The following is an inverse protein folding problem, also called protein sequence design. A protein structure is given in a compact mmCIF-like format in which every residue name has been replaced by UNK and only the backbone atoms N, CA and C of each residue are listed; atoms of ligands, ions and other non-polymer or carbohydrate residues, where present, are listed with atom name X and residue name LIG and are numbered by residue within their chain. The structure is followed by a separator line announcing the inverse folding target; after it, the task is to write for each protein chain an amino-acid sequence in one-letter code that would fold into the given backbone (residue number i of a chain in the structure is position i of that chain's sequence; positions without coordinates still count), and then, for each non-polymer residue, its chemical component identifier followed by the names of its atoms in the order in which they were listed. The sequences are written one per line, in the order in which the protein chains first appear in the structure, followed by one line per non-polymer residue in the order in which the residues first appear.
data_IF_506540305868
#
_entry.id   IF_506540305868
#
_cell.length_a   1.000
_cell.length_b   1.000
_cell.length_c   1.000
_cell.angle_alpha   90.00
_cell.angle_beta   90.00
_cell.angle_gamma   90.00
#
_symmetry.space_group_name_H-M   'P 1'
#
loop_
_entity.id
_entity.type
_entity.pdbx_description
1 polymer ?
#
# COMPACT_ATOMS: atom_id res chain seq x y z
N UNK A 1 -33.92 4.93 -15.68
CA UNK A 1 -35.57 4.93 -15.59
C UNK A 1 -35.93 4.68 -16.68
N UNK A 2 -35.64 5.01 -18.16
CA UNK A 2 -36.31 4.42 -19.27
C UNK A 2 -36.52 3.23 -19.99
N UNK A 3 -34.88 2.69 -19.19
CA UNK A 3 -34.31 1.09 -19.29
C UNK A 3 -35.66 0.04 -18.51
N UNK A 4 -35.58 0.46 -17.21
CA UNK A 4 -36.59 -0.28 -16.50
C UNK A 4 -37.77 -0.15 -17.36
N UNK A 5 -38.62 1.10 -17.42
CA UNK A 5 -39.98 1.10 -17.86
C UNK A 5 -39.94 0.55 -19.48
N UNK A 6 -38.87 0.45 -20.08
CA UNK A 6 -38.96 -0.10 -21.26
C UNK A 6 -38.97 -2.17 -20.95
N UNK A 7 -38.58 -2.51 -20.19
CA UNK A 7 -38.17 -4.00 -19.32
C UNK A 7 -39.90 -3.97 -18.89
N UNK A 8 -40.36 -3.49 -18.10
CA UNK A 8 -41.49 -3.93 -17.45
C UNK A 8 -42.76 -4.19 -18.87
N UNK A 9 -42.49 -3.50 -19.69
CA UNK A 9 -43.63 -3.45 -20.59
C UNK A 9 -43.85 -4.57 -21.37
N UNK A 10 -44.83 -5.42 -21.42
CA UNK A 10 -44.76 -7.07 -21.83
C UNK A 10 -45.03 -6.89 -23.32
N UNK A 11 -44.91 -6.11 -23.93
CA UNK A 11 -44.24 -6.49 -25.10
C UNK A 11 -43.52 -5.65 -25.80
N UNK A 12 -42.74 -5.21 -25.40
CA UNK A 12 -41.29 -4.67 -25.42
C UNK A 12 -39.54 -5.30 -25.52
N UNK A 13 -39.07 -5.43 -26.96
CA UNK A 13 -38.07 -5.65 -27.33
C UNK A 13 -37.33 -6.19 -25.77
N UNK A 14 -36.90 -4.95 -24.94
CA UNK A 14 -36.41 -5.30 -24.19
C UNK A 14 -36.60 -5.99 -22.77
N UNK A 15 -38.02 -6.31 -22.73
CA UNK A 15 -38.35 -7.09 -21.83
C UNK A 15 -38.13 -8.37 -22.49
N UNK A 16 -38.12 -8.95 -23.72
CA UNK A 16 -38.11 -10.24 -24.52
C UNK A 16 -36.53 -10.60 -24.31
N UNK A 17 -35.81 -9.40 -24.34
CA UNK A 17 -34.25 -9.48 -24.15
C UNK A 17 -33.53 -9.89 -22.70
N UNK A 18 -34.14 -9.19 -21.89
CA UNK A 18 -34.27 -9.27 -20.42
C UNK A 18 -34.82 -10.49 -19.68
N UNK A 19 -36.00 -10.62 -20.29
CA UNK A 19 -36.62 -12.33 -19.88
C UNK A 19 -36.02 -13.41 -20.25
N UNK A 20 -34.75 -13.82 -21.02
CA UNK A 20 -34.32 -14.47 -21.46
C UNK A 20 -33.32 -15.49 -19.89
N UNK A 21 -33.75 -16.66 -20.19
CA UNK A 21 -33.09 -17.72 -19.29
C UNK A 21 -32.04 -17.26 -18.27
N UNK A 22 -31.17 -17.20 -19.38
CA UNK A 22 -29.40 -16.56 -19.14
C UNK A 22 -29.55 -15.54 -18.07
N UNK A 23 -30.28 -14.32 -18.43
CA UNK A 23 -30.56 -13.08 -17.91
C UNK A 23 -30.57 -12.65 -16.83
N UNK A 24 -32.03 -14.06 -16.36
CA UNK A 24 -32.69 -14.55 -15.39
C UNK A 24 -31.80 -14.95 -14.42
N UNK A 25 -30.94 -15.94 -14.64
CA UNK A 25 -29.98 -16.78 -14.27
C UNK A 25 -29.27 -15.84 -13.40
N UNK A 26 -28.59 -14.82 -13.87
CA UNK A 26 -27.50 -13.81 -13.68
C UNK A 26 -28.24 -13.14 -12.55
N UNK A 27 -29.59 -12.07 -13.13
CA UNK A 27 -30.09 -11.63 -11.93
C UNK A 27 -30.45 -11.69 -10.84
N UNK A 28 -31.05 -12.65 -11.05
CA UNK A 28 -31.19 -13.85 -9.61
C UNK A 28 -30.20 -14.15 -8.35
N UNK A 29 -28.95 -14.00 -9.20
CA UNK A 29 -27.59 -14.10 -8.58
C UNK A 29 -27.08 -13.29 -8.57
N UNK A 30 -26.94 -12.13 -9.19
CA UNK A 30 -26.35 -10.61 -9.37
C UNK A 30 -25.72 -10.30 -7.82
N UNK A 31 -26.73 -10.15 -6.80
CA UNK A 31 -26.13 -10.52 -4.76
C UNK A 31 -25.14 -10.93 -4.82
N UNK A 32 -25.10 -12.44 -4.95
CA UNK A 32 -23.85 -13.05 -4.90
C UNK A 32 -22.74 -13.06 -5.48
N UNK A 33 -23.03 -13.34 -6.68
CA UNK A 33 -21.85 -12.69 -7.44
C UNK A 33 -21.10 -11.53 -7.46
N UNK A 34 -21.74 -10.18 -6.88
CA UNK A 34 -21.63 -9.10 -6.34
C UNK A 34 -20.71 -8.85 -4.84
N UNK A 35 -21.05 -10.09 -3.86
CA UNK A 35 -20.44 -10.33 -2.71
C UNK A 35 -19.22 -11.16 -2.92
N UNK A 36 -18.87 -11.58 -3.77
CA UNK A 36 -18.01 -12.82 -4.18
C UNK A 36 -16.70 -12.37 -5.26
N UNK A 37 -17.31 -11.54 -6.26
CA UNK A 37 -16.16 -11.02 -7.26
C UNK A 37 -15.13 -10.11 -6.47
N UNK A 38 -15.47 -9.00 -5.31
CA UNK A 38 -14.06 -8.54 -5.10
C UNK A 38 -13.55 -8.92 -4.14
N UNK A 39 -13.56 -10.39 -3.52
CA UNK A 39 -12.89 -10.93 -2.36
C UNK A 39 -11.86 -11.81 -2.86
N UNK A 40 -12.66 -13.03 -3.95
CA UNK A 40 -11.64 -13.48 -5.06
C UNK A 40 -10.75 -12.84 -5.70
N UNK A 41 -10.95 -11.13 -6.71
CA UNK A 41 -9.74 -10.90 -7.13
C UNK A 41 -8.93 -10.34 -5.99
N UNK A 42 -9.32 -9.96 -5.20
CA UNK A 42 -8.09 -9.19 -4.15
C UNK A 42 -7.26 -10.43 -3.52
N UNK A 43 -8.22 -11.40 -3.99
CA UNK A 43 -7.50 -12.79 -2.84
C UNK A 43 -6.05 -13.00 -4.27
N UNK A 44 -7.15 -13.69 -5.04
CA UNK A 44 -6.19 -14.01 -6.13
C UNK A 44 -4.95 -13.08 -6.67
N UNK A 45 -5.47 -11.77 -6.90
CA UNK A 45 -4.69 -10.91 -7.11
C UNK A 45 -2.97 -10.80 -6.16
N UNK A 46 -3.30 -10.61 -5.08
CA UNK A 46 -2.40 -10.28 -3.83
C UNK A 46 -1.19 -11.32 -4.38
N UNK A 47 -1.17 -12.55 -4.98
CA UNK A 47 -0.18 -13.80 -5.29
C UNK A 47 0.63 -12.79 -6.58
N UNK A 48 0.23 -11.54 -7.53
CA UNK A 48 0.51 -11.39 -8.46
C UNK A 48 1.28 -9.78 -8.33
N UNK A 49 2.05 -9.97 -8.06
CA UNK A 49 2.85 -8.39 -7.60
C UNK A 49 3.53 -7.78 -8.82
N UNK A 50 3.68 -8.63 -9.84
CA UNK A 50 3.73 -7.58 -10.70
C UNK A 50 2.90 -6.74 -11.79
N UNK A 51 1.84 -6.65 -11.60
CA UNK A 51 0.98 -6.15 -12.15
C UNK A 51 0.11 -6.74 -13.88
N UNK A 52 0.77 -7.41 -14.24
CA UNK A 52 0.07 -8.26 -15.88
C UNK A 52 0.00 -9.48 -14.61
N UNK A 53 -1.26 -9.60 -15.07
CA UNK A 53 -2.11 -10.81 -14.13
C UNK A 53 -1.91 -11.64 -16.21
N UNK A 54 -1.54 -13.16 -16.34
CA UNK A 54 -1.63 -13.98 -17.23
C UNK A 54 -2.85 -14.02 -17.26
N UNK A 55 -3.67 -14.29 -18.49
CA UNK A 55 -4.71 -14.15 -19.16
C UNK A 55 -6.07 -15.31 -18.53
N UNK A 56 -5.11 -16.76 -18.12
CA UNK A 56 -5.92 -17.22 -17.74
C UNK A 56 -6.17 -17.08 -15.84
N UNK A 57 -6.05 -15.88 -15.06
CA UNK A 57 -6.05 -15.82 -13.92
C UNK A 57 -7.32 -15.12 -14.15
N UNK A 58 -7.81 -14.41 -15.06
CA UNK A 58 -8.69 -13.62 -15.33
C UNK A 58 -10.00 -14.77 -15.42
N UNK A 59 -9.66 -15.40 -15.80
CA UNK A 59 -10.68 -17.13 -16.24
C UNK A 59 -10.79 -17.66 -14.98
N UNK A 60 -9.99 -17.89 -14.18
CA UNK A 60 -9.92 -18.13 -13.11
C UNK A 60 -11.16 -17.53 -11.92
N UNK A 61 -10.56 -16.49 -11.96
CA UNK A 61 -11.48 -15.15 -11.06
C UNK A 61 -12.90 -15.66 -11.53
N UNK A 62 -13.44 -15.17 -12.89
CA UNK A 62 -14.27 -15.16 -13.04
C UNK A 62 -15.40 -17.26 -12.69
N UNK A 63 -14.60 -17.76 -13.14
CA UNK A 63 -14.85 -19.08 -12.92
C UNK A 63 -15.42 -19.44 -11.62
N UNK A 64 -14.00 -19.01 -10.06
CA UNK A 64 -14.40 -19.12 -8.98
C UNK A 64 -15.34 -18.41 -8.51
N UNK A 65 -15.10 -17.08 -9.26
CA UNK A 65 -16.67 -15.49 -8.39
C UNK A 65 -18.21 -16.53 -9.07
N UNK A 66 -18.16 -17.48 -9.75
CA UNK A 66 -19.35 -17.94 -10.16
C UNK A 66 -19.99 -19.07 -9.59
N UNK A 67 -18.87 -19.99 -9.03
CA UNK A 67 -18.38 -20.95 -8.36
C UNK A 67 -19.50 -20.79 -6.97
N UNK A 68 -18.72 -19.76 -6.30
CA UNK A 68 -18.90 -19.52 -5.17
C UNK A 68 -20.06 -18.72 -4.46
N UNK A 69 -20.72 -17.76 -5.74
CA UNK A 69 -21.89 -16.85 -5.65
C UNK A 69 -23.15 -17.95 -6.08
N UNK A 70 -22.95 -19.13 -6.89
CA UNK A 70 -24.18 -20.36 -6.98
C UNK A 70 -24.10 -21.01 -5.33
N UNK A 71 -22.84 -21.08 -4.98
CA UNK A 71 -23.14 -22.28 -3.59
C UNK A 71 -23.76 -21.28 -2.85
N UNK A 72 -22.95 -20.24 -2.68
CA UNK A 72 -23.96 -19.21 -1.19
C UNK A 72 -25.39 -19.21 -1.95
N UNK A 73 -25.41 -18.71 -3.00
CA UNK A 73 -27.43 -18.48 -3.48
C UNK A 73 -28.19 -19.36 -3.25
N UNK A 74 -27.48 -20.82 -3.53
CA UNK A 74 -28.16 -22.34 -3.23
C UNK A 74 -28.63 -22.39 -1.80
N UNK A 75 -27.17 -22.39 -1.37
CA UNK A 75 -27.32 -23.08 0.11
C UNK A 75 -27.40 -21.81 1.40
N UNK A 76 -27.39 -20.85 1.40
CA UNK A 76 -27.36 -19.83 2.20
C UNK A 76 -28.56 -18.76 2.22
N UNK A 77 -28.46 -17.73 0.78
CA UNK A 77 -29.37 -17.15 0.45
C UNK A 77 -31.18 -17.21 0.38
N UNK A 78 -30.99 -18.23 -0.77
CA UNK A 78 -32.74 -19.12 -0.53
C UNK A 78 -33.25 -19.67 0.23
N UNK A 79 -32.29 -20.31 1.21
CA UNK A 79 -32.46 -20.73 1.94
C UNK A 79 -33.18 -19.76 2.97
N UNK A 80 -32.13 -18.77 3.84
CA UNK A 80 -32.35 -17.80 4.37
C UNK A 80 -33.63 -17.35 4.10
N UNK A 81 -33.68 -16.62 2.89
CA UNK A 81 -34.84 -15.68 2.62
C UNK A 81 -36.21 -16.50 2.51
N UNK A 82 -36.29 -17.55 2.39
CA UNK A 82 -37.57 -18.60 2.19
C UNK A 82 -38.19 -18.70 4.28
N UNK A 83 -37.00 -18.92 4.61
CA UNK A 83 -36.92 -19.59 6.22
C UNK A 83 -36.01 -18.66 7.39
N UNK A 84 -35.46 -17.84 7.03
CA UNK A 84 -34.73 -17.48 8.11
C UNK A 84 -33.98 -18.08 8.63
N UNK A 85 -33.36 -18.18 10.25
CA UNK A 85 -32.57 -18.61 10.35
C UNK A 85 -32.77 -20.17 10.67
N UNK A 86 -34.14 -20.32 10.94
CA UNK A 86 -34.32 -21.91 11.10
C UNK A 86 -34.36 -22.67 10.10
N UNK A 87 -33.56 -22.07 8.78
CA UNK A 87 -33.44 -22.94 7.35
C UNK A 87 -31.57 -23.82 8.02
N UNK A 88 -31.08 -22.99 9.20
CA UNK A 88 -30.05 -23.87 9.73
C UNK A 88 -29.95 -24.37 10.75
N UNK A 89 -31.12 -24.95 10.83
CA UNK A 89 -31.51 -25.58 12.60
C UNK A 89 -31.30 -27.16 11.97
N UNK A 90 -30.84 -27.42 12.66
CA UNK A 90 -30.07 -28.99 12.61
C UNK A 90 -30.93 -29.80 13.41
N UNK A 91 -31.62 -30.61 12.62
CA UNK A 91 -32.94 -31.53 13.17
C UNK A 91 -33.00 -32.50 13.17
N UNK A 92 -32.99 -33.87 13.78
CA UNK A 92 -32.62 -35.14 13.65
C UNK A 92 -33.41 -35.42 12.25
N UNK A 93 -32.76 -35.70 10.84
CA UNK A 93 -33.20 -36.08 9.39
C UNK A 93 -33.08 -35.51 8.52
N UNK A 94 -33.06 -34.28 9.06
CA UNK A 94 -33.10 -33.22 7.72
C UNK A 94 -30.93 -32.95 7.15
N UNK A 95 -31.13 -33.90 6.30
CA UNK A 95 -29.64 -33.73 5.69
C UNK A 95 -29.51 -32.35 5.09
N UNK A 96 -30.36 -31.74 4.33
CA UNK A 96 -29.96 -30.43 3.86
C UNK A 96 -29.96 -29.57 4.38
N UNK A 97 -30.34 -29.41 6.32
CA UNK A 97 -29.85 -28.51 7.08
C UNK A 97 -28.43 -28.29 7.21
N UNK A 98 -28.13 -29.77 7.57
CA UNK A 98 -26.62 -29.86 7.55
C UNK A 98 -25.70 -29.39 6.85
N UNK A 99 -25.99 -28.92 5.58
CA UNK A 99 -25.50 -29.21 4.21
C UNK A 99 -25.85 -27.58 4.14
N UNK A 100 -26.27 -27.37 4.43
CA UNK A 100 -26.61 -25.70 4.24
C UNK A 100 -25.74 -25.06 5.64
N UNK A 101 -25.80 -25.89 6.82
CA UNK A 101 -24.95 -25.44 8.15
C UNK A 101 -23.54 -25.53 7.93
N UNK A 102 -23.06 -26.46 7.34
CA UNK A 102 -21.48 -26.64 6.97
C UNK A 102 -21.26 -25.85 5.82
N UNK A 103 -22.05 -25.34 4.93
CA UNK A 103 -21.38 -24.74 3.91
C UNK A 103 -21.18 -22.95 4.40
N UNK A 104 -22.69 -22.81 5.26
CA UNK A 104 -22.25 -21.32 6.14
C UNK A 104 -21.03 -21.32 7.12
N UNK A 105 -20.66 -22.64 7.85
CA UNK A 105 -19.72 -22.26 8.58
C UNK A 105 -18.42 -21.62 8.00
N UNK A 106 -18.30 -23.02 6.64
CA UNK A 106 -17.33 -22.65 5.85
C UNK A 106 -16.77 -21.38 5.10
N UNK A 107 -18.09 -20.59 4.98
CA UNK A 107 -18.08 -19.34 4.51
C UNK A 107 -17.77 -18.23 5.43
N UNK A 108 -17.95 -18.70 6.90
CA UNK A 108 -17.80 -17.74 7.92
C UNK A 108 -16.28 -17.97 8.66
N UNK A 109 -15.94 -19.52 8.44
CA UNK A 109 -14.85 -19.58 8.74
C UNK A 109 -13.27 -18.11 8.50
N UNK A 110 -13.39 -18.39 7.42
CA UNK A 110 -12.63 -17.01 7.02
C UNK A 110 -12.81 -15.80 7.59
N UNK A 111 -13.77 -15.18 7.70
CA UNK A 111 -14.20 -14.02 8.84
C UNK A 111 -13.60 -14.04 10.26
N UNK A 112 -13.89 -15.24 10.68
CA UNK A 112 -13.70 -15.61 12.14
C UNK A 112 -12.39 -15.67 11.89
N UNK A 113 -11.80 -16.26 11.42
CA UNK A 113 -10.14 -16.46 11.46
C UNK A 113 -9.16 -14.88 11.33
N UNK A 114 -9.90 -14.32 10.42
CA UNK A 114 -9.90 -12.64 10.54
C UNK A 114 -9.46 -11.79 11.50
N UNK A 115 -10.99 -12.30 11.98
CA UNK A 115 -11.40 -11.74 13.31
C UNK A 115 -10.24 -11.57 14.78
N UNK A 116 -10.26 -13.23 14.61
CA UNK A 116 -9.08 -13.59 16.25
C UNK A 116 -8.01 -13.28 15.91
N UNK A 117 -7.67 -12.40 14.48
CA UNK A 117 -6.09 -12.44 14.09
C UNK A 117 -5.15 -13.50 14.18
N UNK A 118 -6.08 -14.48 13.47
CA UNK A 118 -4.95 -15.62 13.57
C UNK A 118 -4.31 -15.71 12.63
N UNK A 119 -4.57 -14.73 11.16
CA UNK A 119 -3.71 -14.23 9.64
C UNK A 119 -2.49 -13.46 10.26
N UNK A 120 -2.67 -12.21 11.75
CA UNK A 120 -1.31 -11.78 11.80
C UNK A 120 -0.23 -12.63 12.06
N UNK A 121 -0.69 -13.83 13.45
CA UNK A 121 0.19 -14.78 13.23
C UNK A 121 1.24 -15.31 12.03
N UNK A 122 0.41 -15.79 10.87
CA UNK A 122 1.11 -16.15 9.67
C UNK A 122 1.56 -15.12 8.60
N UNK A 123 1.06 -13.37 8.72
CA UNK A 123 1.74 -12.69 8.53
C UNK A 123 3.16 -11.74 9.45
N UNK A 124 3.41 -13.01 10.08
CA UNK A 124 4.42 -12.44 11.31
C UNK A 124 5.84 -13.12 10.78
N UNK A 125 5.64 -14.27 9.97
CA UNK A 125 6.97 -15.02 9.98
C UNK A 125 7.44 -14.41 8.32
N UNK A 126 7.02 -13.78 7.69
CA UNK A 126 7.84 -13.33 6.31
C UNK A 126 7.39 -11.69 6.12
N UNK A 127 6.79 -10.70 7.06
CA UNK A 127 6.70 -9.78 7.04
C UNK A 127 7.18 -9.02 8.67
N UNK A 128 8.90 -9.17 8.53
CA UNK A 128 8.92 -8.58 9.78
C UNK A 128 9.11 -6.60 9.62
N UNK A 129 8.29 -6.56 8.42
CA UNK A 129 7.98 -4.57 8.35
C UNK A 129 6.32 -4.39 8.82
N UNK A 130 6.27 -4.19 10.63
CA UNK A 130 5.41 -4.12 11.41
C UNK A 130 5.47 -3.03 11.72
N UNK A 131 5.82 -1.41 10.86
CA UNK A 131 4.98 0.24 11.15
C UNK A 131 4.20 0.03 9.89
N UNK A 132 2.95 0.30 10.26
CA UNK A 132 1.51 0.61 9.20
C UNK A 132 2.12 2.14 9.28
N UNK A 133 2.40 2.76 10.25
CA UNK A 133 3.33 4.27 9.86
C UNK A 133 4.28 4.69 11.00
N UNK A 134 4.88 5.74 10.73
CA UNK A 134 6.87 5.31 11.11
C UNK A 134 6.36 7.19 11.65
N UNK A 135 6.43 7.94 12.74
CA UNK A 135 6.45 9.19 13.36
C UNK A 135 7.33 9.62 14.08
N UNK A 136 8.44 10.29 13.77
CA UNK A 136 9.57 10.40 15.39
C UNK A 136 8.92 11.22 16.07
N UNK A 137 7.74 11.90 16.04
CA UNK A 137 7.24 12.72 17.41
C UNK A 137 6.27 11.80 18.08
N UNK A 138 6.27 10.48 17.89
CA UNK A 138 5.60 9.70 18.98
C UNK A 138 6.88 8.33 19.63
N UNK A 139 7.84 8.64 18.99
CA UNK A 139 8.68 7.63 18.96
C UNK A 139 9.47 7.65 20.73
N UNK A 140 10.04 9.03 21.23
CA UNK A 140 10.52 9.04 22.48
C UNK A 140 9.85 7.92 24.05
N UNK A 141 8.64 7.46 23.15
CA UNK A 141 7.50 6.27 23.97
C UNK A 141 7.91 5.08 23.84
N UNK A 142 8.63 4.80 22.86
CA UNK A 142 8.76 3.35 22.06
C UNK A 142 10.35 3.28 22.20
N UNK A 143 11.64 3.87 22.13
CA UNK A 143 12.75 3.62 21.65
C UNK A 143 13.70 3.01 23.18
N UNK A 144 12.37 2.36 23.76
CA UNK A 144 13.34 1.01 24.67
C UNK A 144 12.96 -0.07 24.51
N UNK A 145 12.71 -1.04 22.82
CA UNK A 145 12.87 -2.04 22.40
C UNK A 145 14.74 -2.55 21.96
N UNK A 146 15.29 -3.65 22.54
CA UNK A 146 16.24 -3.96 22.08
C UNK A 146 16.48 -4.33 20.71
N UNK A 147 17.43 -3.73 19.94
CA UNK A 147 17.61 -4.32 18.70
C UNK A 147 18.66 -5.38 19.18
N UNK A 148 18.01 -6.58 18.34
CA UNK A 148 19.28 -7.58 18.26
C UNK A 148 20.83 -7.39 18.14
N UNK A 149 21.51 -7.38 19.27
CA UNK A 149 22.90 -7.13 18.88
C UNK A 149 23.68 -7.51 17.61
N UNK A 150 22.70 -8.48 16.73
CA UNK A 150 23.46 -8.93 15.48
C UNK A 150 23.38 -8.19 14.56
N UNK A 151 21.86 -7.12 14.45
CA UNK A 151 22.02 -6.23 13.43
C UNK A 151 22.40 -4.63 13.53
N UNK A 152 23.43 -4.48 15.06
CA UNK A 152 24.55 -3.46 14.98
C UNK A 152 25.20 -3.17 14.43
N UNK A 153 25.56 -4.97 14.18
CA UNK A 153 26.74 -5.02 13.09
C UNK A 153 26.71 -4.67 11.87
N UNK A 154 25.33 -4.37 11.22
CA UNK A 154 25.00 -4.11 9.89
C UNK A 154 24.69 -2.92 9.78
N UNK A 155 25.22 -1.64 10.78
CA UNK A 155 25.14 -0.56 10.68
C UNK A 155 26.40 0.41 10.93
N UNK A 156 27.49 -0.12 11.67
CA UNK A 156 28.71 0.57 11.85
C UNK A 156 29.41 -1.17 12.25
N UNK A 157 30.26 -1.71 11.26
CA UNK A 157 31.30 -2.56 12.07
C UNK A 157 32.13 -1.83 12.99
N UNK A 158 32.15 -2.57 14.28
CA UNK A 158 33.28 -2.55 15.10
C UNK A 158 35.00 -1.92 14.89
N UNK A 159 35.35 -0.90 14.51
CA UNK A 159 36.07 -0.47 15.04
C UNK A 159 36.24 1.25 15.59
N UNK A 160 36.31 1.32 16.45
CA UNK A 160 36.56 2.79 17.40
C UNK A 160 37.58 3.98 16.87
N UNK A 161 36.98 3.85 15.56
CA UNK A 161 36.86 5.28 15.23
C UNK A 161 35.73 6.12 15.36
N UNK A 162 35.17 7.33 16.16
CA UNK A 162 34.19 8.35 15.14
C UNK A 162 34.69 8.38 14.57
N UNK A 163 33.81 8.25 13.33
CA UNK A 163 33.81 8.73 11.92
C UNK A 163 33.79 10.03 11.76
N UNK A 164 34.31 11.26 11.35
CA UNK A 164 34.12 12.60 10.99
C UNK A 164 32.99 12.84 10.90
N UNK A 165 32.44 11.79 10.30
CA UNK A 165 30.72 11.90 9.30
C UNK A 165 29.78 12.09 10.10
N UNK A 166 29.58 11.11 11.36
CA UNK A 166 28.74 11.24 12.19
C UNK A 166 28.24 12.70 13.26
N UNK A 167 29.80 13.79 13.27
CA UNK A 167 29.02 15.03 13.90
C UNK A 167 28.42 15.52 12.57
N UNK A 168 28.35 15.55 11.19
CA UNK A 168 28.21 16.31 10.46
C UNK A 168 26.85 16.02 10.02
N UNK A 169 25.93 14.92 10.88
CA UNK A 169 24.93 14.30 10.67
C UNK A 169 24.24 14.63 12.14
N UNK A 170 24.85 15.17 12.99
CA UNK A 170 24.09 15.39 14.21
C UNK A 170 23.29 16.75 14.30
N UNK A 171 23.80 17.63 13.45
CA UNK A 171 23.21 19.23 13.14
C UNK A 171 21.96 18.85 12.55
N UNK A 172 22.14 18.14 11.26
CA UNK A 172 21.41 18.02 10.54
C UNK A 172 19.45 17.81 10.94
N UNK A 173 18.31 18.50 10.21
CA UNK A 173 17.21 18.72 11.35
C UNK A 173 16.02 18.62 10.25
N UNK A 174 16.35 17.39 9.31
CA UNK A 174 15.32 17.38 7.77
C UNK A 174 13.93 17.07 8.35
N UNK A 175 12.94 17.42 7.52
CA UNK A 175 11.84 16.70 7.98
C UNK A 175 11.81 15.48 6.44
N UNK A 176 11.06 14.54 6.66
CA UNK A 176 11.17 13.20 5.72
C UNK A 176 9.81 12.27 5.70
N UNK A 177 8.86 12.80 4.21
CA UNK A 177 7.65 12.50 4.14
C UNK A 177 7.70 11.80 3.42
N UNK A 178 7.22 10.51 3.28
CA UNK A 178 7.14 9.33 2.30
C UNK A 178 6.17 8.40 2.84
N UNK A 179 6.46 7.39 1.94
CA UNK A 179 5.29 6.33 2.32
C UNK A 179 5.51 4.90 2.78
N UNK A 180 5.85 3.29 2.04
CA UNK A 180 5.83 2.56 2.98
C UNK A 180 7.67 2.58 2.74
N UNK A 181 8.33 2.65 2.08
CA UNK A 181 9.75 2.84 1.52
C UNK A 181 10.22 4.22 2.63
N UNK A 182 9.75 5.26 3.12
CA UNK A 182 9.84 5.87 4.21
C UNK A 182 9.89 4.85 5.31
N UNK A 183 8.86 4.74 5.40
CA UNK A 183 8.92 3.03 6.68
C UNK A 183 9.99 2.26 6.68
N UNK A 184 10.07 1.75 5.88
CA UNK A 184 11.21 0.80 5.80
C UNK A 184 12.99 1.56 6.45
N UNK A 185 13.17 2.64 5.96
CA UNK A 185 14.43 3.64 5.60
C UNK A 185 14.85 4.13 7.25
N UNK A 186 13.20 4.70 7.76
CA UNK A 186 12.74 5.82 9.15
C UNK A 186 14.05 5.34 10.13
N UNK A 187 13.71 3.91 10.85
CA UNK A 187 14.74 3.95 12.03
C UNK A 187 16.04 3.75 11.24
N UNK A 188 16.34 3.21 10.66
CA UNK A 188 17.64 3.17 10.59
C UNK A 188 18.37 4.64 9.84
N UNK A 189 17.53 5.65 9.23
CA UNK A 189 17.92 6.88 8.83
C UNK A 189 17.39 7.59 10.56
N UNK A 190 16.80 7.86 11.35
CA UNK A 190 17.12 8.06 12.68
C UNK A 190 18.48 7.77 13.10
N UNK A 191 18.82 6.74 12.79
CA UNK A 191 19.89 6.44 14.14
C UNK A 191 20.93 6.92 13.35
N UNK A 192 21.39 7.72 11.98
CA UNK A 192 22.26 8.00 11.49
C UNK A 192 22.12 10.06 11.91
N UNK A 193 20.99 10.28 11.62
CA UNK A 193 20.31 11.66 11.86
C UNK A 193 19.53 12.05 12.90
N UNK A 194 20.01 11.78 14.31
CA UNK A 194 19.18 11.93 15.56
C UNK A 194 18.25 12.70 15.73
N UNK A 195 18.16 14.04 14.77
CA UNK A 195 17.44 15.48 14.85
C UNK A 195 16.52 15.28 13.98
N UNK A 196 16.71 13.95 12.87
CA UNK A 196 15.15 14.19 11.51
C UNK A 196 14.13 14.01 12.16
N UNK A 197 12.97 14.26 11.38
CA UNK A 197 11.46 14.39 11.72
C UNK A 197 10.98 13.14 10.32
N UNK A 198 10.65 12.58 10.96
CA UNK A 198 10.24 11.21 9.74
C UNK A 198 8.96 10.86 9.76
N UNK A 199 7.74 11.33 8.88
CA UNK A 199 6.45 10.85 8.43
C UNK A 199 5.99 9.69 7.77
N UNK A 200 6.52 8.29 7.76
CA UNK A 200 6.61 7.60 6.76
C UNK A 200 5.32 6.84 7.04
N UNK A 201 4.17 6.36 5.93
CA UNK A 201 2.73 5.67 6.21
C UNK A 201 3.04 5.15 5.26
N UNK A 202 2.55 3.44 5.60
CA UNK A 202 2.31 2.54 4.43
C UNK A 202 0.76 2.88 3.73
N UNK A 203 1.19 3.09 2.54
CA UNK A 203 -0.56 3.04 1.25
C UNK A 203 -0.46 4.55 1.37
N UNK A 204 0.99 5.53 1.50
CA UNK A 204 0.43 6.40 1.63
C UNK A 204 0.30 7.44 0.02
N UNK A 205 -0.59 7.71 -0.71
CA UNK A 205 -0.75 8.62 -2.19
C UNK A 205 -0.15 10.17 -2.04
N UNK A 206 0.37 10.46 -3.16
CA UNK A 206 1.35 12.00 -2.83
C UNK A 206 0.15 12.99 -2.39
N UNK A 207 -1.54 12.83 -2.51
CA UNK A 207 -2.37 13.78 -2.48
C UNK A 207 -2.55 13.69 -0.79
N UNK A 208 -2.00 12.90 -0.37
CA UNK A 208 -2.23 13.16 1.41
C UNK A 208 -1.34 13.67 2.33
N UNK A 209 -0.45 14.36 1.33
CA UNK A 209 0.72 15.06 2.14
C UNK A 209 0.56 16.41 1.90
N UNK A 210 -0.32 17.15 1.27
CA UNK A 210 -0.59 18.53 1.28
C UNK A 210 -1.48 18.70 2.85
N UNK A 211 -2.17 17.86 2.74
CA UNK A 211 -3.40 18.48 3.92
C UNK A 211 -2.48 18.13 5.37
N UNK A 212 -1.58 16.80 4.89
CA UNK A 212 -0.61 16.49 6.24
C UNK A 212 0.46 17.60 6.43
N UNK A 213 1.04 18.23 5.45
CA UNK A 213 2.23 19.71 5.89
C UNK A 213 1.03 20.65 6.26
N UNK A 214 -0.10 20.49 5.82
CA UNK A 214 -1.20 22.36 6.35
C UNK A 214 -1.11 21.62 8.34
N UNK A 215 -1.44 20.25 8.56
CA UNK A 215 -2.06 20.21 9.82
C UNK A 215 -0.96 20.10 10.75
N UNK A 216 0.29 19.69 10.62
CA UNK A 216 1.74 19.45 11.30
C UNK A 216 3.19 20.00 10.64
N UNK A 217 3.50 20.45 9.87
CA UNK A 217 4.76 20.79 8.95
C UNK A 217 4.78 22.06 8.23
N UNK A 218 4.00 23.29 8.56
CA UNK A 218 3.54 24.59 8.06
C UNK A 218 4.99 25.29 8.40
N UNK A 219 5.72 25.04 9.54
CA UNK A 219 6.63 25.39 9.77
C UNK A 219 8.24 25.03 9.35
N UNK A 220 8.10 23.68 8.22
CA UNK A 220 9.00 23.53 7.26
C UNK A 220 9.12 24.40 6.12
N UNK A 221 9.55 25.79 6.32
CA UNK A 221 9.00 26.53 4.95
C UNK A 221 10.71 27.87 4.91
N UNK A 222 11.68 27.80 5.31
CA UNK A 222 12.81 28.68 5.98
C UNK A 222 13.77 28.17 4.77
N UNK A 223 14.21 28.69 4.13
CA UNK A 223 15.55 28.32 3.20
C UNK A 223 16.67 27.53 4.17
N UNK A 224 16.80 27.27 4.98
CA UNK A 224 17.45 26.69 5.81
C UNK A 224 16.80 25.06 6.35
N UNK A 225 15.82 25.38 5.41
CA UNK A 225 15.10 23.97 6.18
C UNK A 225 15.10 22.87 4.67
N UNK A 226 15.10 21.75 5.10
CA UNK A 226 15.38 20.57 4.27
C UNK A 226 14.16 19.81 4.29
N UNK A 227 13.27 19.41 3.29
CA UNK A 227 12.60 18.10 2.79
C UNK A 227 12.58 17.01 1.88
N UNK A 228 12.50 15.73 2.69
CA UNK A 228 12.95 15.00 1.64
C UNK A 228 11.17 14.40 1.48
N UNK A 229 10.43 14.37 -0.13
CA UNK A 229 9.62 13.71 -0.20
C UNK A 229 10.17 12.25 -1.08
N UNK A 230 9.43 11.39 -0.40
CA UNK A 230 9.88 9.84 -1.06
C UNK A 230 8.42 9.47 -1.21
N UNK A 231 7.66 9.67 -1.95
CA UNK A 231 6.03 9.52 -2.66
C UNK A 231 6.22 9.08 -3.91
N UNK A 232 4.96 8.54 -4.51
CA UNK A 232 4.88 7.81 -5.70
C UNK A 232 4.91 6.34 -5.99
N UNK A 233 4.79 5.34 -4.80
CA UNK A 233 5.15 4.18 -4.90
C UNK A 233 3.58 3.63 -4.77
N UNK A 234 2.64 4.26 -4.66
CA UNK A 234 1.23 4.08 -4.38
C UNK A 234 0.10 4.45 -5.00
N UNK A 235 0.85 5.03 -6.39
CA UNK A 235 -0.20 5.77 -7.23
C UNK A 235 0.40 6.64 -8.15
N UNK A 236 -0.50 6.84 -9.47
CA UNK A 236 -0.16 7.90 -10.39
C UNK A 236 -0.34 9.21 -9.60
N UNK A 237 -0.07 10.72 -9.90
CA UNK A 237 -0.49 11.82 -9.68
C UNK A 237 -0.29 12.83 -10.64
N UNK A 238 -0.51 14.03 -10.64
CA UNK A 238 -0.67 14.99 -11.76
C UNK A 238 0.53 15.88 -11.39
N UNK A 239 1.16 16.65 -12.34
CA UNK A 239 2.11 17.35 -12.27
C UNK A 239 1.39 18.78 -11.61
N UNK A 240 0.00 19.15 -10.74
CA UNK A 240 -0.49 20.29 -10.58
C UNK A 240 -0.38 19.74 -8.24
N UNK A 241 -0.85 18.66 -8.24
CA UNK A 241 -0.73 17.38 -7.28
C UNK A 241 0.93 17.90 -6.93
N UNK A 242 1.52 17.76 -7.46
CA UNK A 242 3.00 17.62 -7.20
C UNK A 242 3.78 19.31 -6.81
N UNK A 243 3.29 20.04 -7.39
CA UNK A 243 3.09 21.41 -7.74
C UNK A 243 2.67 22.34 -6.14
N UNK A 244 1.43 21.82 -6.09
CA UNK A 244 1.00 22.04 -5.06
C UNK A 244 1.32 21.88 -3.82
N UNK A 245 1.78 20.28 -3.53
CA UNK A 245 2.59 20.09 -1.94
C UNK A 245 4.14 20.85 -1.81
N UNK A 246 5.25 21.20 -3.06
CA UNK A 246 6.20 21.94 -3.22
C UNK A 246 5.68 22.87 -2.83
N UNK A 247 4.88 23.79 -3.44
CA UNK A 247 4.55 25.24 -2.56
C UNK A 247 4.07 25.21 -1.46
N UNK A 248 3.58 24.34 -0.48
CA UNK A 248 3.57 24.43 1.21
C UNK A 248 4.46 24.12 1.44
N UNK A 249 5.83 24.06 1.31
CA UNK A 249 7.16 24.32 1.80
C UNK A 249 8.03 25.62 1.44
N UNK A 250 7.50 26.36 0.90
CA UNK A 250 7.94 28.10 0.71
C UNK A 250 9.12 27.87 0.50
N UNK A 251 10.19 28.60 0.70
CA UNK A 251 11.77 28.36 0.27
C UNK A 251 12.51 27.48 0.84
N UNK A 252 11.75 26.15 1.42
CA UNK A 252 12.10 25.36 2.02
C UNK A 252 13.24 24.38 0.66
N UNK A 253 14.75 23.73 1.10
CA UNK A 253 15.20 22.89 0.04
C UNK A 253 14.37 21.75 -0.02
N UNK A 254 13.57 21.54 -1.03
CA UNK A 254 12.94 20.52 -1.54
C UNK A 254 13.63 19.50 -1.93
N UNK A 255 13.70 18.09 -1.58
CA UNK A 255 14.54 16.76 -1.98
C UNK A 255 13.21 15.78 -2.46
N UNK A 256 13.24 15.18 -3.73
CA UNK A 256 12.19 14.58 -4.29
C UNK A 256 12.87 13.21 -4.61
N UNK A 257 12.57 12.44 -3.93
CA UNK A 257 13.32 10.87 -4.04
C UNK A 257 12.43 10.24 -4.95
N UNK A 258 12.98 10.30 -6.46
CA UNK A 258 11.54 9.70 -7.63
C UNK A 258 11.98 7.73 -6.97
N UNK A 259 10.33 7.06 -7.82
CA UNK A 259 10.42 5.86 -7.24
C UNK A 259 11.14 5.18 -8.14
N UNK A 260 11.36 3.61 -7.29
CA UNK A 260 11.17 2.45 -8.29
C UNK A 260 9.98 1.38 -8.19
N UNK A 261 8.95 1.03 -8.82
CA UNK A 261 7.70 0.42 -8.47
C UNK A 261 7.30 0.08 -9.98
N UNK A 262 7.20 -1.15 -10.07
CA UNK A 262 6.94 -2.32 -10.97
C UNK A 262 5.06 -2.32 -11.42
N UNK A 263 5.19 -0.64 -11.75
CA UNK A 263 3.52 -0.15 -12.39
C UNK A 263 3.75 0.36 -13.60
N UNK A 264 2.40 0.45 -14.22
CA UNK A 264 2.76 1.58 -15.83
C UNK A 264 2.83 2.53 -15.25
N UNK A 265 2.90 3.34 -14.11
CA UNK A 265 3.25 4.97 -13.70
C UNK A 265 4.19 5.04 -13.50
N UNK A 266 4.89 4.16 -13.18
CA UNK A 266 6.40 4.54 -12.52
C UNK A 266 7.12 5.31 -13.36
N UNK A 267 7.46 5.44 -14.64
CA UNK A 267 7.94 6.33 -15.63
C UNK A 267 7.30 7.87 -15.61
N UNK A 268 5.86 8.33 -15.68
CA UNK A 268 5.29 9.42 -15.53
C UNK A 268 5.68 10.08 -14.55
N UNK A 269 5.25 9.16 -13.18
CA UNK A 269 5.62 9.80 -11.55
C UNK A 269 7.16 10.21 -11.53
N UNK A 270 8.26 9.67 -12.54
CA UNK A 270 9.66 10.00 -12.26
C UNK A 270 9.38 11.16 -13.44
N UNK A 271 9.17 11.11 -14.73
CA UNK A 271 9.30 12.58 -15.21
C UNK A 271 8.58 13.81 -14.45
N UNK A 272 7.69 13.50 -13.89
CA UNK A 272 7.51 14.95 -13.06
C UNK A 272 8.10 15.19 -12.20
N UNK A 273 8.66 14.64 -11.72
CA UNK A 273 9.45 14.99 -10.37
C UNK A 273 10.83 15.41 -11.07
N UNK A 274 11.39 14.91 -12.32
CA UNK A 274 12.38 15.45 -12.84
C UNK A 274 12.01 16.86 -13.61
N UNK A 275 10.59 17.33 -14.28
CA UNK A 275 10.77 18.04 -14.21
C UNK A 275 10.23 19.32 -13.37
N UNK A 276 9.67 18.70 -12.35
CA UNK A 276 9.82 19.43 -11.00
C UNK A 276 10.58 20.14 -10.29
N UNK A 277 11.89 19.87 -10.53
CA UNK A 277 13.37 19.73 -10.05
C UNK A 277 14.12 20.69 -11.01
N UNK A 278 13.50 20.20 -12.37
CA UNK A 278 14.06 21.60 -13.39
C UNK A 278 13.34 23.09 -13.17
N UNK A 279 12.13 22.99 -12.91
CA UNK A 279 11.38 24.39 -12.98
C UNK A 279 11.76 25.04 -11.82
N UNK A 280 11.54 24.40 -10.42
CA UNK A 280 12.09 24.77 -9.07
C UNK A 280 13.28 24.78 -8.43
N UNK A 281 14.14 26.04 -8.36
CA UNK A 281 15.09 26.38 -8.00
C UNK A 281 15.60 26.06 -6.68
N UNK A 282 14.47 25.50 -5.72
CA UNK A 282 14.68 25.07 -4.69
C UNK A 282 14.69 23.76 -4.39
N UNK A 283 14.43 22.91 -5.74
CA UNK A 283 14.24 21.51 -6.00
C UNK A 283 14.80 20.66 -6.36
N UNK A 284 15.42 19.54 -5.58
CA UNK A 284 15.86 18.70 -5.94
C UNK A 284 16.29 17.39 -6.44
N UNK A 285 16.26 16.31 -7.60
CA UNK A 285 16.01 15.31 -7.61
C UNK A 285 17.26 14.48 -7.14
N UNK A 286 16.36 13.59 -6.19
CA UNK A 286 17.22 12.35 -5.56
C UNK A 286 16.74 11.05 -6.65
N UNK A 287 17.68 10.77 -7.45
CA UNK A 287 17.38 9.53 -8.57
C UNK A 287 17.64 8.15 -7.99
N UNK A 288 16.74 7.75 -7.10
CA UNK A 288 16.63 6.35 -7.00
C UNK A 288 16.58 5.14 -7.75
N UNK A 289 15.75 5.87 -8.71
CA UNK A 289 15.45 4.63 -9.89
C UNK A 289 16.69 4.11 -10.52
N UNK A 290 17.78 5.32 -10.94
CA UNK A 290 18.97 5.30 -11.76
C UNK A 290 20.24 4.65 -10.35
N UNK A 291 19.54 4.86 -9.12
CA UNK A 291 21.14 4.72 -8.14
C UNK A 291 20.32 2.89 -7.81
N UNK A 292 19.27 2.51 -7.63
CA UNK A 292 19.06 1.02 -7.67
C UNK A 292 19.22 0.10 -8.61
N UNK A 293 19.17 0.53 -10.12
CA UNK A 293 19.52 0.04 -11.56
C UNK A 293 20.39 -1.21 -11.03
N UNK A 294 20.05 -2.00 -11.92
CA UNK A 294 20.50 -3.56 -11.62
C UNK A 294 20.77 -4.13 -10.26
N UNK A 295 20.37 -3.67 -8.99
CA UNK A 295 20.32 -4.18 -8.02
C UNK A 295 19.25 -4.57 -7.43
N UNK A 296 19.07 -5.84 -7.96
CA UNK A 296 17.90 -6.87 -7.19
C UNK A 296 17.70 -6.58 -5.27
N UNK A 297 19.42 -6.90 -5.40
CA UNK A 297 19.04 -6.87 -3.84
C UNK A 297 18.96 -6.23 -2.87
N UNK A 298 18.78 -4.87 -3.48
CA UNK A 298 18.31 -3.90 -2.71
C UNK A 298 16.20 -4.00 -2.49
N UNK A 299 15.49 -4.53 -3.44
CA UNK A 299 14.44 -4.98 -2.93
C UNK A 299 13.59 -6.36 -2.40
N UNK A 300 12.89 -6.63 -1.99
CA UNK A 300 12.03 -7.60 -1.19
C UNK A 300 11.69 -7.99 -2.49
N UNK A 301 10.44 -9.45 -2.16
CA UNK A 301 10.09 -9.96 -3.85
C UNK A 301 9.13 -9.37 -4.45
N UNK A 302 8.49 -7.97 -4.15
CA UNK A 302 7.69 -7.18 -4.35
C UNK A 302 8.38 -6.40 -5.41
N UNK A 303 9.42 -6.15 -5.69
CA UNK A 303 10.29 -5.08 -6.23
C UNK A 303 10.03 -3.78 -5.84
N UNK A 304 9.57 -3.19 -4.57
CA UNK A 304 9.06 -2.16 -3.62
C UNK A 304 9.87 -1.95 -2.37
N UNK A 305 9.29 -2.43 -1.55
CA UNK A 305 9.73 -2.42 -0.40
C UNK A 305 11.72 -2.89 -0.45
N UNK A 306 12.22 -1.85 0.49
CA UNK A 306 13.64 -2.20 0.74
C UNK A 306 14.16 -3.07 1.83
N UNK A 307 15.24 -4.30 1.26
CA UNK A 307 15.65 -5.29 2.03
C UNK A 307 17.06 -4.27 2.26
N UNK A 308 18.07 -4.85 3.68
CA UNK A 308 18.85 -4.25 4.48
C UNK A 308 19.94 -3.54 2.97
N UNK A 309 19.96 -4.09 2.02
CA UNK A 309 20.96 -3.32 1.10
C UNK A 309 20.43 -2.07 1.08
N UNK A 310 19.07 -2.45 0.45
CA UNK A 310 18.65 -1.44 -0.50
C UNK A 310 18.43 0.08 0.50
N UNK A 311 17.50 -0.30 1.50
CA UNK A 311 17.46 0.86 3.06
C UNK A 311 18.82 1.36 3.30
N UNK A 312 20.16 0.42 3.46
CA UNK A 312 21.26 1.76 3.57
C UNK A 312 21.72 2.03 1.94
N UNK A 313 21.62 1.79 1.00
CA UNK A 313 22.02 2.54 -0.32
C UNK A 313 20.77 4.07 -0.87
N UNK A 314 19.87 3.90 -0.44
CA UNK A 314 18.58 5.18 -0.32
C UNK A 314 19.16 5.64 1.13
N UNK A 315 19.61 5.21 1.97
CA UNK A 315 19.88 6.38 3.32
C UNK A 315 21.43 6.93 2.82
N UNK A 316 22.39 6.59 2.15
CA UNK A 316 23.07 7.19 1.50
C UNK A 316 23.16 7.91 0.13
N UNK A 317 22.15 7.59 -0.44
CA UNK A 317 22.35 8.57 -1.14
C UNK A 317 21.47 10.12 -0.65
N UNK A 318 20.65 10.28 -0.23
CA UNK A 318 19.45 10.97 0.48
C UNK A 318 20.69 11.77 1.31
N UNK A 319 21.47 10.67 2.07
CA UNK A 319 22.81 12.10 2.73
C UNK A 319 23.35 12.75 1.58
N UNK A 320 24.09 12.02 1.30
CA UNK A 320 24.82 12.66 -0.14
C UNK A 320 24.60 14.36 -0.96
N UNK A 321 22.94 14.11 -0.68
CA UNK A 321 22.06 15.17 -1.35
C UNK A 321 22.03 16.61 0.08
N UNK A 322 21.54 16.11 1.23
CA UNK A 322 21.34 17.05 2.41
C UNK A 322 22.42 17.10 2.91
N UNK A 323 23.79 16.80 2.49
CA UNK A 323 24.56 17.01 3.73
C UNK A 323 25.11 18.38 2.83
N UNK A 324 26.36 19.43 3.71
CA UNK A 324 26.69 20.70 3.20
C UNK A 324 27.93 19.87 2.33
N UNK A 325 28.42 20.45 1.21
CA UNK A 325 29.29 20.48 0.99
C UNK A 325 30.57 20.68 1.26
N UNK A 326 31.79 20.46 1.62
CA UNK A 326 32.89 20.86 3.25
C UNK A 326 33.96 21.64 1.40
N UNK A 327 33.24 22.78 1.67
CA UNK A 327 34.76 23.68 0.76
C UNK A 327 35.78 23.30 0.90
N UNK A 328 36.11 22.95 -0.32
CA UNK A 328 37.68 22.66 -0.85
C UNK A 328 38.52 23.12 -0.01
#
# INVERSE_FOLDING_TARGET
LFVIMSAVHPSGYFAKILGNPLFIYIGKRSYSLYLWHFPVISFIHSYYVDGQLPVYVYVIDIILTIVLAEMSYRYIETPFRKQGIKAFSISRGNKQAVIRSIVLILFLLPAIFVFVGSFDKLGKNDINHKATSYNTNEIDKYLVRTIPVDDVNFLGGSDSKKDKDDEVYADLKPLLIGDSVMVDIGESFKMKVPHANIDGQVGRNLYEAAPLVDQKYQNYNQKSDQVILELGTNGDFSEEQLNELIKKFGEAQVYLVNTRVPRNYESHVNELMSDAAKKHDNVTLIDWYKRSEGHSEYFAPDGIHLENAGIKAMIDEILKHITPKKDK
#
